data_IF_193663951413
#
_entry.id   IF_193663951413
#
_cell.length_a   1.000
_cell.length_b   1.000
_cell.length_c   1.000
_cell.angle_alpha   90.00
_cell.angle_beta   90.00
_cell.angle_gamma   90.00
#
_symmetry.space_group_name_H-M   'P 1'
#
loop_
_entity.id
_entity.type
_entity.pdbx_description
1 polymer ?
#
# COMPACT_ATOMS: atom_id res chain seq x y z
N UNK A 1 61.86 131.76 -39.32
CA UNK A 1 61.14 130.56 -39.79
C UNK A 1 61.70 129.42 -40.39
N UNK A 2 63.04 129.17 -40.37
CA UNK A 2 63.46 128.21 -40.81
C UNK A 2 63.89 126.89 -39.16
N UNK A 3 63.87 128.15 -38.64
CA UNK A 3 63.87 126.51 -36.95
C UNK A 3 62.30 126.19 -36.50
N UNK A 4 61.29 126.31 -37.27
CA UNK A 4 59.96 126.14 -36.99
C UNK A 4 59.58 124.78 -37.99
N UNK A 5 60.23 124.73 -39.15
CA UNK A 5 59.68 123.73 -40.34
C UNK A 5 60.55 122.71 -39.77
N UNK A 6 62.14 122.72 -39.24
CA UNK A 6 62.47 121.90 -39.05
C UNK A 6 61.87 120.62 -37.75
N UNK A 7 61.60 121.59 -36.86
CA UNK A 7 60.38 120.97 -36.07
C UNK A 7 59.33 120.56 -35.96
N UNK A 8 58.94 120.69 -37.35
CA UNK A 8 57.48 120.19 -37.52
C UNK A 8 58.22 118.68 -38.56
N UNK A 9 59.89 118.68 -39.30
CA UNK A 9 59.78 117.95 -40.14
C UNK A 9 60.18 116.87 -39.69
N UNK A 10 60.73 116.87 -38.16
CA UNK A 10 61.56 115.98 -36.86
C UNK A 10 60.17 115.07 -36.36
N UNK A 11 58.84 116.24 -35.98
CA UNK A 11 57.46 115.24 -35.37
C UNK A 11 57.04 114.81 -36.68
N UNK A 12 57.03 115.05 -37.55
CA UNK A 12 56.76 114.15 -38.81
C UNK A 12 57.20 113.11 -38.83
N UNK A 13 58.52 112.72 -38.85
CA UNK A 13 59.58 111.69 -39.50
C UNK A 13 59.80 110.95 -38.10
N UNK A 14 59.03 110.75 -36.97
CA UNK A 14 58.95 110.20 -35.93
C UNK A 14 57.88 109.51 -35.88
N UNK A 15 56.78 110.06 -36.26
CA UNK A 15 55.32 108.85 -36.84
C UNK A 15 55.74 107.88 -38.33
N UNK A 16 56.78 107.20 -38.30
CA UNK A 16 56.61 105.80 -38.71
C UNK A 16 56.18 104.91 -38.74
N UNK A 17 55.46 104.43 -39.90
CA UNK A 17 54.27 103.25 -39.59
C UNK A 17 55.09 102.16 -39.12
N UNK A 18 56.16 101.84 -39.06
CA UNK A 18 56.63 101.34 -38.06
C UNK A 18 57.14 101.16 -37.20
N UNK A 19 56.00 101.94 -36.12
CA UNK A 19 55.46 101.60 -34.52
C UNK A 19 53.85 100.88 -34.64
N UNK A 20 53.32 100.80 -35.96
CA UNK A 20 52.29 100.51 -35.66
C UNK A 20 52.35 98.83 -36.49
N UNK A 21 53.62 98.67 -37.23
CA UNK A 21 53.90 97.67 -38.15
C UNK A 21 54.29 96.74 -36.66
N UNK A 22 55.60 96.99 -36.03
CA UNK A 22 55.85 96.63 -35.03
C UNK A 22 54.55 95.87 -33.93
N UNK A 23 53.43 96.64 -33.51
CA UNK A 23 52.99 96.25 -32.59
C UNK A 23 51.83 95.09 -33.10
N UNK A 24 51.55 95.18 -34.84
CA UNK A 24 50.93 94.32 -35.47
C UNK A 24 51.70 92.78 -35.23
N UNK A 25 53.03 92.90 -35.73
CA UNK A 25 53.64 92.12 -35.49
C UNK A 25 53.56 91.37 -33.89
N UNK A 26 53.66 91.53 -33.36
CA UNK A 26 54.02 91.38 -31.50
C UNK A 26 52.71 91.05 -31.47
N UNK A 27 51.49 91.20 -32.12
CA UNK A 27 49.91 91.14 -31.98
C UNK A 27 49.67 89.47 -32.71
N UNK A 28 50.85 89.39 -33.42
CA UNK A 28 50.40 88.22 -34.89
C UNK A 28 51.06 87.15 -33.68
N UNK A 29 52.48 88.17 -33.08
CA UNK A 29 53.08 86.48 -32.28
C UNK A 29 52.46 86.01 -30.56
N UNK A 30 51.71 87.15 -30.07
CA UNK A 30 50.92 86.76 -29.19
C UNK A 30 49.99 85.89 -29.44
N UNK A 31 48.99 85.89 -30.44
CA UNK A 31 48.00 85.29 -31.02
C UNK A 31 48.34 83.96 -31.33
N UNK A 32 49.68 84.08 -31.68
CA UNK A 32 50.53 82.48 -32.45
C UNK A 32 50.76 81.57 -31.44
N UNK A 33 51.05 81.99 -30.40
CA UNK A 33 51.36 81.67 -29.22
C UNK A 33 49.57 81.18 -28.21
N UNK A 34 49.02 82.08 -28.01
CA UNK A 34 47.75 81.36 -27.97
C UNK A 34 46.70 79.95 -28.72
N UNK A 35 46.95 80.45 -30.19
CA UNK A 35 46.73 79.34 -30.97
C UNK A 35 47.31 77.94 -30.78
N UNK A 36 48.79 78.37 -30.74
CA UNK A 36 49.21 76.81 -29.97
C UNK A 36 49.20 76.43 -28.71
N UNK A 37 49.14 77.44 -27.45
CA UNK A 37 48.65 76.81 -26.21
C UNK A 37 47.38 76.24 -26.12
N UNK A 38 45.82 76.87 -26.87
CA UNK A 38 44.73 75.98 -27.65
C UNK A 38 44.80 74.72 -28.24
N UNK A 39 45.96 74.53 -29.44
CA UNK A 39 46.32 73.42 -30.21
C UNK A 39 46.77 72.63 -28.83
N UNK A 40 47.50 72.66 -27.91
CA UNK A 40 48.02 71.52 -27.36
C UNK A 40 47.37 71.27 -26.20
N UNK A 41 46.24 72.13 -25.60
CA UNK A 41 44.86 71.60 -24.70
C UNK A 41 44.14 70.97 -25.51
N UNK A 42 43.84 71.48 -26.79
CA UNK A 42 42.72 70.52 -27.83
C UNK A 42 43.34 69.09 -27.79
N UNK A 43 44.81 69.15 -28.06
CA UNK A 43 45.51 67.58 -28.06
C UNK A 43 45.60 66.71 -26.97
N UNK A 44 45.43 67.36 -25.80
CA UNK A 44 45.34 66.93 -24.38
C UNK A 44 43.86 66.15 -24.19
N UNK A 45 42.93 67.14 -24.32
CA UNK A 45 41.96 66.97 -24.22
C UNK A 45 40.83 65.42 -25.27
N UNK A 46 41.67 65.42 -26.53
CA UNK A 46 41.22 64.50 -27.42
C UNK A 46 42.28 63.30 -27.00
N UNK A 47 43.04 63.41 -25.86
CA UNK A 47 43.81 62.18 -25.52
C UNK A 47 43.06 61.65 -24.55
N UNK A 48 42.89 62.55 -24.04
CA UNK A 48 41.49 62.43 -22.44
C UNK A 48 40.09 61.56 -22.70
N UNK A 49 39.70 62.57 -24.24
CA UNK A 49 38.63 61.50 -24.42
C UNK A 49 38.80 60.38 -25.30
N UNK A 50 39.44 60.06 -25.59
CA UNK A 50 39.56 58.49 -26.62
C UNK A 50 40.31 57.79 -25.22
N UNK A 51 40.88 58.28 -24.11
CA UNK A 51 41.01 57.15 -23.01
C UNK A 51 39.72 57.01 -22.37
N UNK A 52 38.74 57.77 -22.27
CA UNK A 52 37.62 57.52 -21.63
C UNK A 52 36.64 56.04 -22.42
N UNK A 53 36.64 57.08 -23.76
CA UNK A 53 36.14 55.65 -24.76
C UNK A 53 36.50 54.60 -24.79
N UNK A 54 38.02 54.27 -24.69
CA UNK A 54 38.38 53.05 -24.49
C UNK A 54 37.75 52.40 -23.33
N UNK A 55 37.65 52.99 -21.89
CA UNK A 55 37.23 52.71 -20.82
C UNK A 55 35.70 51.78 -20.70
N UNK A 56 34.70 53.46 -21.58
CA UNK A 56 33.86 52.96 -21.56
C UNK A 56 33.06 51.58 -22.25
N UNK A 57 34.06 50.77 -23.15
CA UNK A 57 33.66 50.49 -24.05
C UNK A 57 34.12 49.05 -23.45
N UNK A 58 35.28 49.12 -22.41
CA UNK A 58 35.60 47.43 -21.84
C UNK A 58 34.33 47.68 -20.74
N UNK A 59 33.98 48.63 -19.94
CA UNK A 59 32.80 48.51 -19.07
C UNK A 59 31.49 48.03 -19.91
N UNK A 60 31.04 48.62 -20.94
CA UNK A 60 30.06 47.58 -21.80
C UNK A 60 30.18 46.43 -21.96
N UNK A 61 31.60 45.64 -22.51
CA UNK A 61 31.54 44.56 -22.52
C UNK A 61 31.47 43.42 -21.44
N UNK A 62 32.48 44.28 -19.90
CA UNK A 62 32.27 43.57 -18.84
C UNK A 62 30.37 43.57 -18.49
N UNK A 63 29.83 44.54 -19.28
CA UNK A 63 28.00 44.39 -18.86
C UNK A 63 27.46 43.39 -19.22
N UNK A 64 27.82 43.06 -20.98
CA UNK A 64 27.56 42.14 -21.54
C UNK A 64 28.01 40.97 -21.30
N UNK A 65 28.96 40.23 -21.10
CA UNK A 65 29.77 39.53 -19.92
C UNK A 65 29.02 39.12 -18.73
N UNK A 66 28.46 40.18 -18.52
CA UNK A 66 27.46 39.68 -16.80
C UNK A 66 26.34 39.17 -17.34
N UNK A 67 25.41 40.10 -18.41
CA UNK A 67 23.91 39.63 -18.88
C UNK A 67 24.03 38.17 -19.20
N UNK A 68 24.98 37.92 -20.02
CA UNK A 68 25.03 36.42 -20.54
C UNK A 68 25.44 35.66 -19.53
N UNK A 69 26.12 35.77 -18.11
CA UNK A 69 26.18 34.93 -17.20
C UNK A 69 24.86 34.86 -16.27
N UNK A 70 24.46 35.80 -16.51
CA UNK A 70 22.98 35.79 -15.68
C UNK A 70 22.07 35.33 -16.01
N UNK A 71 21.93 35.53 -17.52
CA UNK A 71 21.20 34.61 -18.68
C UNK A 71 21.21 32.56 -18.81
N UNK A 72 22.50 32.28 -18.71
CA UNK A 72 22.97 31.32 -18.19
C UNK A 72 22.56 30.52 -16.77
N UNK A 73 22.28 31.45 -15.83
CA UNK A 73 22.23 30.98 -14.46
C UNK A 73 20.75 31.25 -14.48
N UNK A 74 19.69 32.27 -15.09
CA UNK A 74 18.63 32.11 -15.14
C UNK A 74 18.02 30.65 -15.27
N UNK A 75 18.72 30.36 -16.88
CA UNK A 75 18.31 28.97 -17.62
C UNK A 75 18.62 27.61 -16.70
N UNK A 76 19.75 27.76 -15.96
CA UNK A 76 20.21 26.50 -15.03
C UNK A 76 19.12 26.20 -14.05
N UNK A 77 18.75 27.62 -13.46
CA UNK A 77 17.46 27.26 -12.60
C UNK A 77 16.17 27.36 -12.48
N UNK A 78 15.99 27.88 -13.62
CA UNK A 78 14.53 26.66 -14.39
C UNK A 78 14.43 25.91 -14.82
N UNK A 79 15.87 24.94 -15.36
CA UNK A 79 16.32 23.45 -15.44
C UNK A 79 15.75 22.55 -14.25
N UNK A 80 16.59 23.08 -13.42
CA UNK A 80 16.61 22.29 -11.79
C UNK A 80 15.29 22.60 -11.19
N UNK A 81 14.55 23.50 -11.33
CA UNK A 81 13.37 23.84 -11.19
C UNK A 81 12.47 22.93 -11.63
N UNK A 82 12.25 22.93 -12.63
CA UNK A 82 11.43 21.82 -13.72
C UNK A 82 11.86 20.45 -13.58
N UNK A 83 12.77 20.11 -13.41
CA UNK A 83 13.78 18.43 -13.40
C UNK A 83 12.65 18.34 -11.63
N UNK A 84 12.88 19.01 -10.64
CA UNK A 84 12.26 19.10 -9.49
C UNK A 84 10.94 18.95 -9.12
N UNK A 85 10.77 19.33 -10.43
CA UNK A 85 8.76 19.64 -10.21
C UNK A 85 8.31 18.18 -10.74
N UNK A 86 8.95 17.94 -11.73
CA UNK A 86 8.32 16.76 -13.05
C UNK A 86 8.78 15.77 -11.81
N UNK A 87 9.87 15.37 -11.23
CA UNK A 87 10.17 14.56 -10.32
C UNK A 87 9.18 14.16 -9.15
N UNK A 88 8.92 15.56 -8.79
CA UNK A 88 7.85 15.78 -7.36
C UNK A 88 6.78 15.16 -8.04
N UNK A 89 6.24 15.71 -9.43
CA UNK A 89 4.68 15.08 -10.17
C UNK A 89 5.03 13.61 -10.08
N UNK A 90 5.73 12.71 -10.50
CA UNK A 90 5.84 11.84 -10.49
C UNK A 90 6.11 10.43 -9.27
N UNK A 91 6.63 11.29 -8.18
CA UNK A 91 6.30 10.73 -7.26
C UNK A 91 4.69 10.66 -6.46
N UNK A 92 4.34 12.32 -6.81
CA UNK A 92 2.64 12.29 -6.50
C UNK A 92 1.60 11.15 -7.04
N UNK A 93 1.83 11.19 -8.17
CA UNK A 93 1.19 10.11 -9.21
C UNK A 93 1.31 8.81 -8.76
N UNK A 94 2.66 8.45 -8.67
CA UNK A 94 2.57 6.59 -8.12
C UNK A 94 2.34 6.64 -6.77
N UNK A 95 2.36 7.63 -5.49
CA UNK A 95 1.40 7.57 -4.17
C UNK A 95 0.65 7.43 -4.55
N UNK A 96 -0.48 8.16 -4.86
CA UNK A 96 -2.20 8.56 -5.65
C UNK A 96 -2.70 7.12 -6.23
N UNK A 97 -1.51 6.58 -7.06
CA UNK A 97 -2.02 5.07 -7.24
C UNK A 97 -1.64 3.93 -6.48
N UNK A 98 -0.87 4.09 -5.60
CA UNK A 98 -1.00 2.99 -4.55
C UNK A 98 -2.04 3.37 -3.73
N UNK A 99 -2.21 4.53 -3.05
CA UNK A 99 -3.28 5.02 -2.55
C UNK A 99 -4.65 4.82 -3.04
N UNK A 100 -4.85 4.61 -4.08
CA UNK A 100 -6.22 4.23 -4.73
C UNK A 100 -6.17 2.49 -4.69
N UNK A 101 -5.15 1.87 -4.96
CA UNK A 101 -4.73 0.20 -4.94
C UNK A 101 -5.20 -0.13 -3.78
N UNK A 102 -4.88 0.38 -2.06
CA UNK A 102 -4.90 0.34 -1.24
C UNK A 102 -6.34 0.42 -0.65
N UNK A 103 -7.19 1.48 -0.85
CA UNK A 103 -8.21 1.48 -0.61
C UNK A 103 -9.60 1.08 -1.33
N UNK A 104 -8.95 0.09 -2.54
CA UNK A 104 -9.89 -0.81 -3.22
C UNK A 104 -9.50 -1.98 -2.50
N UNK A 105 -8.52 -2.63 -2.10
CA UNK A 105 -8.21 -3.48 -1.38
C UNK A 105 -8.87 -3.96 -0.49
N UNK A 106 -8.99 -2.28 0.88
CA UNK A 106 -9.65 -2.25 1.91
C UNK A 106 -11.14 -2.26 1.66
N UNK A 107 -11.78 -2.09 0.67
CA UNK A 107 -13.10 -1.98 -0.24
C UNK A 107 -13.20 -3.48 0.18
N UNK A 108 -12.37 -4.27 -0.46
CA UNK A 108 -12.94 -5.81 -1.09
C UNK A 108 -12.87 -6.67 0.50
N UNK A 109 -12.04 -6.53 1.31
CA UNK A 109 -11.53 -6.89 2.83
C UNK A 109 -12.59 -6.89 3.59
N UNK A 110 -13.41 -5.70 3.04
CA UNK A 110 -14.67 -5.11 3.39
C UNK A 110 -16.16 -5.94 3.65
N UNK A 111 -16.11 -6.21 2.23
CA UNK A 111 -17.36 -6.62 1.44
C UNK A 111 -17.00 -8.77 1.81
N UNK A 112 -15.52 -9.41 2.26
CA UNK A 112 -15.41 -10.46 2.34
C UNK A 112 -15.71 -10.35 3.86
N UNK A 113 -15.59 -9.50 5.06
CA UNK A 113 -15.84 -9.78 6.16
C UNK A 113 -17.60 -9.72 6.60
N UNK A 114 -18.09 -8.67 5.44
CA UNK A 114 -19.46 -8.94 5.69
C UNK A 114 -19.79 -10.82 5.55
N UNK A 115 -19.18 -10.57 4.21
CA UNK A 115 -19.72 -12.23 3.58
C UNK A 115 -19.60 -13.46 4.96
N UNK A 116 -18.51 -13.05 5.29
CA UNK A 116 -18.26 -14.21 6.43
C UNK A 116 -19.06 -14.53 7.71
N UNK A 117 -18.83 -12.76 8.01
CA UNK A 117 -20.67 -12.14 8.98
C UNK A 117 -21.58 -12.95 8.72
N UNK A 118 -22.18 -12.66 7.29
CA UNK A 118 -23.73 -13.29 7.37
C UNK A 118 -23.21 -14.73 7.24
N UNK A 119 -22.62 -15.54 6.57
CA UNK A 119 -22.58 -16.71 6.72
C UNK A 119 -22.08 -17.55 8.30
N UNK A 120 -21.39 -16.93 9.41
CA UNK A 120 -21.52 -17.15 10.57
C UNK A 120 -22.85 -16.71 11.08
N UNK A 121 -23.50 -15.97 10.77
CA UNK A 121 -24.76 -15.59 11.79
C UNK A 121 -25.86 -16.61 11.40
N UNK A 122 -25.88 -17.12 9.52
CA UNK A 122 -26.85 -18.13 9.23
C UNK A 122 -26.22 -19.67 9.72
N UNK A 123 -24.92 -19.86 10.15
CA UNK A 123 -24.58 -21.01 10.51
C UNK A 123 -24.91 -21.59 11.86
N UNK A 124 -24.98 -19.81 12.39
CA UNK A 124 -25.60 -20.08 14.11
C UNK A 124 -27.21 -20.58 14.00
N UNK A 125 -27.48 -19.73 13.04
CA UNK A 125 -29.10 -19.96 13.18
C UNK A 125 -29.50 -21.65 12.72
N UNK A 126 -29.00 -22.21 11.70
CA UNK A 126 -29.20 -23.71 12.04
C UNK A 126 -28.59 -24.29 12.57
N UNK A 127 -27.56 -24.04 13.42
CA UNK A 127 -27.24 -24.72 14.55
C UNK A 127 -28.44 -25.17 15.74
N UNK A 128 -28.78 -23.09 15.72
CA UNK A 128 -29.77 -23.63 16.65
C UNK A 128 -31.20 -23.78 16.47
N UNK A 129 -31.42 -24.04 15.25
CA UNK A 129 -32.48 -24.66 14.39
C UNK A 129 -32.48 -26.16 14.80
N UNK A 130 -31.39 -27.09 14.60
CA UNK A 130 -31.64 -28.46 14.77
C UNK A 130 -31.40 -28.87 15.95
N UNK A 131 -30.66 -27.96 17.38
CA UNK A 131 -30.65 -28.03 18.63
C UNK A 131 -31.92 -28.04 18.79
N UNK A 132 -32.87 -27.28 18.26
CA UNK A 132 -34.22 -27.31 18.72
C UNK A 132 -35.05 -28.60 18.16
N UNK A 133 -34.68 -29.00 16.85
CA UNK A 133 -35.32 -30.26 16.92
C UNK A 133 -34.89 -31.86 17.35
N UNK A 134 -33.24 -31.76 17.66
CA UNK A 134 -33.13 -32.83 18.54
C UNK A 134 -33.65 -32.50 19.72
N UNK A 135 -34.05 -31.48 20.67
CA UNK A 135 -35.06 -31.25 21.95
C UNK A 135 -36.23 -31.79 21.83
N UNK A 136 -36.71 -31.99 20.57
CA UNK A 136 -38.23 -31.90 20.04
C UNK A 136 -38.24 -33.77 19.98
N UNK A 137 -37.44 -34.60 19.35
CA UNK A 137 -37.15 -35.78 19.29
C UNK A 137 -36.81 -36.80 20.23
N UNK A 138 -35.78 -35.47 21.63
CA UNK A 138 -35.50 -36.42 22.65
C UNK A 138 -37.01 -36.33 22.94
N UNK A 139 -37.90 -35.57 23.58
CA UNK A 139 -39.05 -35.69 23.86
C UNK A 139 -40.11 -36.69 23.41
N UNK A 140 -40.30 -37.08 21.75
CA UNK A 140 -40.64 -38.10 21.65
C UNK A 140 -39.82 -39.78 22.14
N UNK A 141 -39.20 -39.80 22.01
CA UNK A 141 -38.23 -40.93 22.41
C UNK A 141 -39.14 -41.41 23.99
N UNK A 142 -38.58 -40.21 24.68
CA UNK A 142 -38.94 -40.03 26.66
C UNK A 142 -40.43 -40.45 26.32
N UNK A 143 -41.17 -40.17 25.21
CA UNK A 143 -43.11 -40.43 25.77
C UNK A 143 -42.99 -42.22 24.67
N UNK A 144 -42.07 -42.31 24.04
CA UNK A 144 -42.30 -43.65 23.64
C UNK A 144 -41.95 -45.05 24.53
N UNK A 145 -40.52 -44.27 24.91
CA UNK A 145 -40.37 -45.38 26.40
C UNK A 145 -41.19 -46.02 27.48
N UNK A 146 -42.29 -44.35 27.58
CA UNK A 146 -43.21 -44.51 28.45
C UNK A 146 -44.49 -45.37 27.70
N UNK A 147 -44.69 -44.95 26.58
CA UNK A 147 -45.95 -46.39 26.24
C UNK A 147 -45.00 -47.39 26.41
N UNK A 148 -43.76 -48.03 25.80
CA UNK A 148 -43.39 -49.29 25.90
C UNK A 148 -43.60 -50.01 27.39
N UNK A 149 -43.04 -48.90 28.20
CA UNK A 149 -43.11 -49.30 29.50
C UNK A 149 -44.40 -49.87 30.12
N UNK A 150 -45.55 -49.22 29.45
CA UNK A 150 -47.22 -49.52 30.16
C UNK A 150 -47.69 -50.54 29.46
N UNK A 151 -46.84 -50.76 28.11
CA UNK A 151 -47.18 -52.28 27.33
C UNK A 151 -46.53 -53.36 27.81
N UNK A 152 -45.37 -53.37 28.46
CA UNK A 152 -44.23 -54.39 28.76
C UNK A 152 -45.29 -55.18 30.22
N UNK A 153 -45.53 -53.54 31.41
CA UNK A 153 -46.33 -54.06 31.97
C UNK A 153 -47.61 -55.00 32.15
N UNK A 154 -48.56 -54.29 30.90
CA UNK A 154 -49.95 -55.22 30.07
C UNK A 154 -49.37 -56.04 29.94
N UNK A 155 -48.43 -56.50 29.08
CA UNK A 155 -48.16 -57.97 28.62
C UNK A 155 -47.43 -58.90 29.93
N UNK A 156 -46.85 -58.55 30.68
CA UNK A 156 -46.59 -59.30 32.30
C UNK A 156 -47.86 -59.49 33.17
N UNK A 157 -48.84 -58.70 32.65
CA UNK A 157 -50.18 -58.84 33.62
C UNK A 157 -50.96 -59.89 32.71
N UNK A 158 -50.92 -60.15 31.62
CA UNK A 158 -51.54 -60.81 30.71
C UNK A 158 -50.75 -62.43 30.67
N UNK A 159 -49.46 -62.13 30.51
CA UNK A 159 -49.18 -62.98 31.01
C UNK A 159 -49.17 -63.89 32.38
N UNK A 160 -49.45 -63.20 33.05
CA UNK A 160 -49.54 -63.41 34.72
C UNK A 160 -50.86 -63.92 34.84
N UNK A 161 -52.01 -63.87 34.09
CA UNK A 161 -53.67 -64.34 33.89
C UNK A 161 -53.35 -65.53 33.11
N UNK A 162 -52.34 -65.73 32.14
CA UNK A 162 -52.55 -66.84 31.04
C UNK A 162 -51.85 -68.09 31.78
N UNK A 163 -50.98 -67.36 32.85
CA UNK A 163 -49.79 -68.61 33.41
C UNK A 163 -50.39 -69.08 34.64
N UNK A 164 -51.86 -68.91 34.81
CA UNK A 164 -52.87 -70.19 35.42
C UNK A 164 -52.09 -71.49 35.70
N UNK A 165 -50.94 -71.35 36.43
CA UNK A 165 -50.45 -72.31 36.83
C UNK A 165 -50.35 -73.52 35.94
N UNK A 166 -49.28 -73.45 35.13
CA UNK A 166 -48.56 -74.41 34.48
C UNK A 166 -47.57 -73.88 34.34
N UNK A 167 -46.10 -74.30 34.92
CA UNK A 167 -45.15 -74.31 34.24
C UNK A 167 -45.04 -75.56 33.90
N UNK A 168 -44.64 -75.22 32.25
CA UNK A 168 -44.32 -76.21 31.12
C UNK A 168 -43.04 -75.35 30.63
N UNK A 169 -41.65 -75.25 30.95
CA UNK A 169 -40.61 -75.22 29.72
C UNK A 169 -41.26 -76.50 28.97
N UNK A 170 -41.76 -76.49 27.61
CA UNK A 170 -41.27 -77.14 26.66
C UNK A 170 -39.81 -76.55 25.89
N UNK A 171 -39.12 -77.63 27.05
CA UNK A 171 -37.60 -78.21 26.13
C UNK A 171 -37.58 -78.73 25.26
N UNK A 172 -37.03 -78.69 24.18
CA UNK A 172 -37.19 -78.71 23.02
C UNK A 172 -35.98 -79.63 23.13
N UNK A 173 -36.48 -81.17 22.91
CA UNK A 173 -35.38 -82.37 22.80
C UNK A 173 -34.55 -82.12 21.55
N UNK A 174 -33.14 -82.40 21.55
CA UNK A 174 -32.31 -82.40 20.04
C UNK A 174 -31.51 -83.74 20.53
N UNK A 175 -31.45 -84.77 19.13
CA UNK A 175 -30.93 -85.69 19.46
C UNK A 175 -29.47 -85.44 18.49
N UNK A 176 -28.44 -85.94 19.06
CA UNK A 176 -26.80 -85.76 18.39
C UNK A 176 -26.82 -86.72 17.78
N UNK A 177 -26.04 -85.91 16.61
CA UNK A 177 -26.14 -86.34 15.06
C UNK A 177 -24.05 -86.58 15.25
N UNK A 178 -23.52 -87.40 14.39
CA UNK A 178 -22.42 -87.53 13.58
C UNK A 178 -21.63 -86.38 13.44
N UNK A 179 -20.62 -85.87 14.12
CA UNK A 179 -19.95 -84.52 14.00
C UNK A 179 -20.39 -83.38 14.66
N UNK A 180 -21.83 -83.65 15.60
CA UNK A 180 -22.07 -82.52 16.75
C UNK A 180 -21.06 -82.54 17.57
N UNK A 181 -20.95 -81.37 18.32
CA UNK A 181 -20.04 -80.73 19.42
C UNK A 181 -21.14 -79.94 20.28
N UNK A 182 -21.04 -79.78 21.86
CA UNK A 182 -22.59 -78.77 22.02
C UNK A 182 -22.04 -77.05 21.49
N UNK A 183 -20.49 -76.89 20.93
CA UNK A 183 -20.50 -75.87 20.95
C UNK A 183 -21.26 -75.68 19.50
N UNK A 184 -21.26 -76.60 18.38
CA UNK A 184 -21.99 -76.51 17.38
C UNK A 184 -23.54 -76.53 17.41
N UNK A 185 -23.99 -77.07 18.93
CA UNK A 185 -25.16 -77.33 19.01
C UNK A 185 -25.97 -76.19 19.82
N UNK A 186 -24.84 -75.26 20.57
CA UNK A 186 -25.05 -74.42 21.46
C UNK A 186 -25.25 -72.79 20.13
N UNK A 187 -24.64 -72.84 19.28
CA UNK A 187 -24.33 -71.84 18.34
C UNK A 187 -25.36 -72.03 17.23
N UNK A 188 -25.92 -72.88 16.99
CA UNK A 188 -26.89 -73.04 15.92
C UNK A 188 -28.61 -73.06 16.40
N UNK A 189 -28.47 -73.17 18.11
CA UNK A 189 -30.12 -72.82 18.53
C UNK A 189 -29.77 -71.30 19.53
N UNK A 190 -28.58 -70.83 19.04
CA UNK A 190 -28.33 -69.41 19.68
C UNK A 190 -28.48 -69.31 21.65
N UNK A 191 -28.27 -70.52 22.02
CA UNK A 191 -28.08 -70.72 23.35
C UNK A 191 -26.30 -71.02 23.61
N UNK A 192 -25.98 -70.73 24.79
CA UNK A 192 -24.47 -70.79 25.05
C UNK A 192 -24.18 -72.61 25.93
N UNK A 193 -23.40 -72.74 25.57
CA UNK A 193 -22.42 -74.21 26.27
C UNK A 193 -22.51 -74.51 27.58
N UNK A 194 -22.91 -73.60 28.45
CA UNK A 194 -23.07 -73.65 29.64
C UNK A 194 -24.41 -73.94 30.33
N UNK A 195 -25.52 -73.06 29.35
CA UNK A 195 -26.78 -73.67 29.88
C UNK A 195 -27.55 -74.80 29.14
N UNK A 196 -26.90 -75.21 27.88
CA UNK A 196 -27.03 -76.61 27.88
C UNK A 196 -26.61 -77.68 28.61
N UNK A 197 -25.05 -77.30 28.92
CA UNK A 197 -24.53 -78.32 30.58
C UNK A 197 -25.33 -78.33 31.92
N UNK A 198 -25.63 -76.69 31.85
CA UNK A 198 -26.88 -76.76 33.09
C UNK A 198 -28.07 -77.96 32.90
N UNK A 199 -28.54 -77.46 31.94
CA UNK A 199 -30.22 -77.75 31.42
C UNK A 199 -30.13 -79.19 31.07
N UNK A 200 -28.79 -79.83 30.95
CA UNK A 200 -28.64 -81.22 30.94
C UNK A 200 -27.53 -82.19 31.96
N UNK A 201 -27.15 -81.52 32.68
CA UNK A 201 -26.48 -81.90 33.84
C UNK A 201 -25.06 -82.58 33.33
N UNK A 202 -24.56 -82.06 32.34
CA UNK A 202 -23.32 -82.08 32.05
C UNK A 202 -22.35 -81.63 32.62
N UNK A 203 -21.10 -82.38 32.98
CA UNK A 203 -19.96 -82.04 33.86
C UNK A 203 -18.92 -81.22 32.56
N UNK A 204 -18.68 -82.32 31.65
CA UNK A 204 -17.71 -81.68 30.73
C UNK A 204 -18.49 -82.04 29.28
N UNK A 205 -17.96 -81.47 28.40
CA UNK A 205 -17.91 -81.02 26.48
C UNK A 205 -17.96 -82.24 26.13
N UNK A 206 -18.74 -83.27 26.58
CA UNK A 206 -18.52 -84.50 25.58
C UNK A 206 -20.09 -85.39 25.96
N UNK A 207 -20.27 -85.42 24.36
CA UNK A 207 -21.80 -85.69 23.98
C UNK A 207 -21.43 -87.09 22.80
N UNK A 208 -22.60 -87.88 22.76
CA UNK A 208 -22.40 -89.10 22.83
C UNK A 208 -23.80 -89.01 21.18
N UNK A 209 -23.07 -89.57 20.30
CA UNK A 209 -24.01 -89.54 18.77
C UNK A 209 -24.92 -90.55 19.35
N UNK A 210 -26.58 -89.79 19.08
CA UNK A 210 -27.94 -90.49 19.72
C UNK A 210 -28.16 -90.33 20.40
N UNK A 211 -27.49 -89.37 21.69
CA UNK A 211 -27.91 -88.58 22.91
C UNK A 211 -29.11 -87.66 22.72
N UNK A 212 -29.52 -87.84 23.61
CA UNK A 212 -31.13 -86.69 23.39
C UNK A 212 -30.72 -86.09 24.66
N UNK A 213 -30.34 -84.39 24.44
CA UNK A 213 -29.92 -83.20 24.95
C UNK A 213 -31.47 -82.45 24.77
N UNK A 214 -31.87 -81.39 25.85
CA UNK A 214 -32.70 -80.47 26.25
C UNK A 214 -32.27 -79.28 25.84
N UNK A 215 -32.44 -78.13 24.88
CA UNK A 215 -32.91 -77.39 24.54
C UNK A 215 -33.11 -76.29 25.46
N UNK A 216 -32.30 -75.72 26.35
CA UNK A 216 -32.91 -74.23 27.27
C UNK A 216 -33.56 -73.05 26.36
#
# INVERSE_FOLDING_TARGET
>A
MKLLLTFLSLIFISFTPCHLEARRYAYEDENAIKIRETKDSIDELRHELQNQEIEMKRFEEKLSNHDLTLDSMRQQLLDKTNTAKEFASDKANFLETKINQLEQQNKNFLADLKSFKTFSQESAAVLNQTKSKINELEKIIDKQNENIENIQLALKNIIEVMQGKSSSSSSKSYKVKNGDSLEKIAKFHQTTIQALKEANHLTNDKIIVGQTIQIP
#
